data_IF_176003741777
#
_entry.id   IF_176003741777
#
_cell.length_a   1.000
_cell.length_b   1.000
_cell.length_c   1.000
_cell.angle_alpha   90.00
_cell.angle_beta   90.00
_cell.angle_gamma   90.00
#
_symmetry.space_group_name_H-M   'P 1'
#
loop_
_entity.id
_entity.type
_entity.pdbx_description
1 polymer ?
#
# COMPACT_ATOMS: atom_id res chain seq x y z
N UNK A 1 -23.11 76.25 80.34
CA UNK A 1 -21.90 76.71 79.52
C UNK A 1 -20.66 75.45 80.04
N UNK A 2 -20.51 75.11 81.18
CA UNK A 2 -19.69 74.12 81.92
C UNK A 2 -20.35 72.94 81.33
N UNK A 3 -21.04 72.34 81.06
CA UNK A 3 -21.81 71.32 80.14
C UNK A 3 -21.09 70.96 78.57
N UNK A 4 -21.22 72.58 77.89
CA UNK A 4 -20.49 72.55 76.35
C UNK A 4 -18.96 72.22 76.04
N UNK A 5 -18.67 72.62 77.13
CA UNK A 5 -16.86 72.45 77.77
C UNK A 5 -16.78 71.37 77.87
N UNK A 6 -17.13 70.70 78.58
CA UNK A 6 -17.11 69.50 78.91
C UNK A 6 -17.49 67.99 77.81
N UNK A 7 -18.36 68.46 77.21
CA UNK A 7 -18.73 67.62 75.33
C UNK A 7 -17.61 67.90 74.77
N UNK A 8 -16.92 69.12 74.74
CA UNK A 8 -15.61 69.40 73.94
C UNK A 8 -14.58 68.39 74.40
N UNK A 9 -14.58 67.88 75.48
CA UNK A 9 -12.99 67.35 75.79
C UNK A 9 -13.29 65.96 75.51
N UNK A 10 -14.73 65.39 75.18
CA UNK A 10 -15.05 63.77 75.10
C UNK A 10 -14.04 63.93 73.80
N UNK A 11 -14.25 64.64 72.59
CA UNK A 11 -13.38 64.56 71.49
C UNK A 11 -12.10 64.84 71.51
N UNK A 12 -11.01 64.24 70.58
CA UNK A 12 -9.75 64.54 70.55
C UNK A 12 -9.74 66.01 70.05
N UNK A 13 -10.41 66.33 69.17
CA UNK A 13 -10.74 67.49 68.34
C UNK A 13 -11.26 68.63 69.13
N UNK A 14 -12.03 68.50 70.20
CA UNK A 14 -12.88 69.60 70.98
C UNK A 14 -11.56 69.23 72.44
N UNK A 15 -10.56 68.58 72.23
CA UNK A 15 -9.54 68.78 73.40
C UNK A 15 -8.58 69.72 72.76
N UNK A 16 -7.88 69.45 71.59
CA UNK A 16 -7.18 70.45 70.14
C UNK A 16 -7.50 71.53 70.75
N UNK A 17 -8.79 72.25 70.31
CA UNK A 17 -9.34 73.46 70.33
C UNK A 17 -9.53 74.07 71.77
N UNK A 18 -9.69 73.19 72.93
CA UNK A 18 -9.22 73.66 74.24
C UNK A 18 -7.92 74.07 74.64
N UNK A 19 -7.03 72.78 73.84
CA UNK A 19 -5.76 73.42 74.17
C UNK A 19 -5.09 74.73 73.54
N UNK A 20 -6.10 75.33 72.21
CA UNK A 20 -5.34 76.36 71.42
C UNK A 20 -5.82 77.66 72.27
N UNK A 21 -7.32 77.49 72.54
CA UNK A 21 -7.91 79.24 72.63
C UNK A 21 -7.83 78.89 74.31
N UNK A 22 -7.69 77.88 75.37
CA UNK A 22 -7.48 77.64 76.72
C UNK A 22 -8.70 77.55 77.40
N UNK A 23 -9.03 76.54 78.22
CA UNK A 23 -10.62 77.03 78.62
C UNK A 23 -10.82 77.63 79.50
N UNK A 24 -10.74 78.91 79.97
CA UNK A 24 -10.56 80.35 80.55
C UNK A 24 -11.50 81.51 79.23
N UNK A 25 -11.12 81.58 78.12
CA UNK A 25 -11.72 81.99 77.37
C UNK A 25 -12.58 81.26 76.44
N UNK A 26 -12.76 80.24 76.46
CA UNK A 26 -14.00 79.38 75.92
C UNK A 26 -14.91 79.86 76.55
N UNK A 27 -14.89 79.99 77.89
CA UNK A 27 -15.98 80.26 78.99
C UNK A 27 -17.01 81.74 78.33
N UNK A 28 -16.21 82.60 77.75
CA UNK A 28 -16.86 84.07 77.19
C UNK A 28 -17.62 83.93 76.11
N UNK A 29 -18.07 82.71 75.35
CA UNK A 29 -18.76 82.35 73.89
C UNK A 29 -19.79 81.36 74.94
N UNK A 30 -20.64 81.50 73.55
CA UNK A 30 -22.26 80.94 73.64
C UNK A 30 -22.31 79.08 73.09
N UNK A 31 -22.78 78.80 73.71
CA UNK A 31 -22.89 77.36 73.80
C UNK A 31 -22.77 76.58 72.57
N UNK A 32 -23.82 77.69 71.52
CA UNK A 32 -24.30 77.31 70.14
C UNK A 32 -22.82 77.66 69.24
N UNK A 33 -22.01 78.91 69.52
CA UNK A 33 -20.92 79.19 68.98
C UNK A 33 -19.93 78.11 69.21
N UNK A 34 -19.70 77.96 69.61
CA UNK A 34 -18.55 76.59 70.63
C UNK A 34 -18.81 75.69 69.60
N UNK A 35 -19.97 74.89 69.56
CA UNK A 35 -20.65 74.24 69.01
C UNK A 35 -20.15 74.13 67.67
N UNK A 36 -20.32 75.19 66.92
CA UNK A 36 -20.75 75.25 65.66
C UNK A 36 -18.91 75.11 65.46
N UNK A 37 -18.08 75.98 65.86
CA UNK A 37 -16.82 76.24 66.10
C UNK A 37 -15.89 74.74 65.97
N UNK A 38 -16.51 73.98 67.00
CA UNK A 38 -16.38 72.40 66.96
C UNK A 38 -16.96 71.39 65.33
N UNK A 39 -17.86 71.62 65.44
CA UNK A 39 -18.44 71.45 63.93
C UNK A 39 -17.39 71.64 63.10
N UNK A 40 -16.75 72.90 62.48
CA UNK A 40 -16.07 73.21 61.32
C UNK A 40 -14.79 72.42 62.06
N UNK A 41 -14.11 72.53 62.86
CA UNK A 41 -12.80 71.98 62.95
C UNK A 41 -12.96 70.29 62.61
N UNK A 42 -13.57 70.00 63.02
CA UNK A 42 -14.46 68.33 62.72
C UNK A 42 -14.54 68.65 60.89
N UNK A 43 -15.27 69.28 60.61
CA UNK A 43 -15.21 68.95 59.09
C UNK A 43 -13.91 69.33 57.92
N UNK A 44 -13.41 70.22 58.93
CA UNK A 44 -12.06 70.55 58.25
C UNK A 44 -10.70 69.66 58.85
N UNK A 45 -10.85 68.64 59.98
CA UNK A 45 -9.57 67.51 59.91
C UNK A 45 -10.50 66.18 59.19
N UNK A 46 -11.69 66.17 58.56
CA UNK A 46 -12.20 65.23 58.21
C UNK A 46 -11.35 65.37 56.48
N UNK A 47 -11.57 66.68 55.82
CA UNK A 47 -11.08 66.95 54.35
C UNK A 47 -9.37 66.85 54.70
N UNK A 48 -9.02 67.56 55.64
CA UNK A 48 -7.56 66.61 55.64
C UNK A 48 -6.71 65.52 55.82
N UNK A 49 -7.94 64.42 56.90
CA UNK A 49 -7.45 63.25 56.86
C UNK A 49 -7.51 62.18 55.24
N UNK A 50 -9.17 63.11 54.36
CA UNK A 50 -9.02 62.60 53.27
C UNK A 50 -8.32 62.79 51.99
N UNK A 51 -7.44 64.27 52.14
CA UNK A 51 -6.69 64.45 51.35
C UNK A 51 -5.27 63.51 51.04
N UNK A 52 -4.83 63.16 52.68
CA UNK A 52 -3.74 62.29 53.18
C UNK A 52 -4.24 60.82 52.88
N UNK A 53 -5.66 60.24 52.66
CA UNK A 53 -5.56 58.94 52.21
C UNK A 53 -5.66 58.77 50.58
N UNK A 54 -5.99 59.97 50.10
CA UNK A 54 -5.93 59.50 48.43
C UNK A 54 -4.25 60.00 48.22
N UNK A 55 -3.58 60.74 48.16
CA UNK A 55 -1.83 60.58 48.59
C UNK A 55 -1.43 59.36 48.41
N UNK A 56 -2.21 58.53 50.01
CA UNK A 56 -1.59 57.15 50.11
C UNK A 56 -2.03 55.97 48.91
N UNK A 57 -3.22 56.46 48.51
CA UNK A 57 -3.49 55.60 47.50
C UNK A 57 -2.92 55.67 46.28
N UNK A 58 -2.19 56.95 45.90
CA UNK A 58 -1.49 57.10 44.88
C UNK A 58 -0.21 56.65 44.68
N UNK A 59 0.08 56.62 46.02
CA UNK A 59 1.74 55.51 46.11
C UNK A 59 1.26 54.28 46.00
N UNK A 60 0.32 54.10 46.17
CA UNK A 60 0.30 52.18 45.82
C UNK A 60 -0.49 51.77 44.60
N UNK A 61 -1.07 52.75 44.34
CA UNK A 61 -1.40 52.52 42.43
C UNK A 61 -0.92 52.32 41.57
N UNK A 62 0.63 53.66 41.75
CA UNK A 62 1.43 54.17 40.61
C UNK A 62 2.49 52.92 40.35
N UNK A 63 3.31 52.12 41.68
CA UNK A 63 4.24 50.95 41.32
C UNK A 63 3.08 49.69 40.42
N UNK A 64 1.93 49.77 41.23
CA UNK A 64 1.56 48.27 40.74
C UNK A 64 1.17 48.67 39.18
N UNK A 65 0.75 50.10 38.66
CA UNK A 65 0.53 49.98 37.18
C UNK A 65 1.99 50.21 37.07
N UNK A 66 3.31 50.39 37.25
CA UNK A 66 4.32 50.22 36.67
C UNK A 66 4.85 48.90 36.41
N UNK A 67 4.70 48.50 37.39
CA UNK A 67 4.70 46.54 37.33
C UNK A 67 4.27 45.88 36.20
N UNK A 68 3.11 45.78 36.03
CA UNK A 68 1.92 45.37 34.88
C UNK A 68 2.20 46.03 33.77
N UNK A 69 2.83 47.07 33.81
CA UNK A 69 3.17 47.48 32.31
C UNK A 69 4.39 47.21 31.69
N UNK A 70 5.91 46.73 32.76
CA UNK A 70 6.77 46.27 32.52
C UNK A 70 6.47 44.65 31.91
N UNK A 71 5.58 44.22 32.61
CA UNK A 71 5.18 42.38 32.60
C UNK A 71 4.87 42.52 30.98
N UNK A 72 3.93 43.00 30.84
CA UNK A 72 3.40 42.91 29.36
C UNK A 72 3.49 42.22 28.26
N UNK A 73 4.98 43.57 28.14
CA UNK A 73 5.66 43.19 26.53
C UNK A 73 6.42 41.99 26.74
N UNK A 74 6.70 41.46 28.13
CA UNK A 74 7.61 40.13 27.99
C UNK A 74 6.67 38.91 28.02
N UNK A 75 6.03 38.59 28.11
CA UNK A 75 4.83 37.60 27.89
C UNK A 75 4.62 37.88 26.42
N UNK A 76 4.08 38.68 25.94
CA UNK A 76 4.05 38.80 24.21
C UNK A 76 5.30 38.11 23.30
N UNK A 77 6.77 38.87 24.17
CA UNK A 77 8.29 38.22 23.44
C UNK A 77 8.34 37.17 23.33
N UNK A 78 7.72 36.27 24.54
CA UNK A 78 7.72 35.14 25.03
C UNK A 78 6.91 34.33 24.18
N UNK A 79 5.59 34.35 24.15
CA UNK A 79 4.65 33.99 22.82
C UNK A 79 5.08 33.87 21.82
N UNK A 80 5.99 35.05 20.81
CA UNK A 80 5.99 34.71 19.99
C UNK A 80 7.25 33.79 19.66
N UNK A 81 8.12 33.81 20.20
CA UNK A 81 9.41 32.84 20.27
C UNK A 81 8.82 31.64 20.29
N UNK A 82 7.76 31.47 20.94
CA UNK A 82 7.25 29.99 21.57
C UNK A 82 6.57 29.37 19.86
N UNK A 83 5.69 30.72 19.71
CA UNK A 83 5.22 30.16 18.19
C UNK A 83 6.10 30.19 16.61
N UNK A 84 6.87 30.59 16.94
CA UNK A 84 8.15 30.80 15.84
C UNK A 84 8.88 29.19 16.26
N UNK A 85 9.58 28.61 17.55
CA UNK A 85 10.06 27.25 17.67
C UNK A 85 8.46 26.52 17.08
N UNK A 86 7.34 26.09 17.23
CA UNK A 86 5.97 25.34 16.98
C UNK A 86 6.31 25.20 15.41
N UNK A 87 6.41 26.85 14.64
CA UNK A 87 6.09 26.38 13.08
C UNK A 87 7.74 26.34 12.56
N UNK A 88 8.91 26.12 13.32
CA UNK A 88 10.39 25.55 12.38
C UNK A 88 9.93 24.24 13.08
N UNK A 89 9.57 23.47 13.83
CA UNK A 89 9.18 21.61 14.25
C UNK A 89 8.35 21.53 13.22
N UNK A 90 7.09 22.32 12.84
CA UNK A 90 6.04 21.66 12.17
C UNK A 90 6.71 21.87 10.14
N UNK A 91 7.35 22.43 9.98
CA UNK A 91 7.96 22.87 8.82
C UNK A 91 9.00 21.31 8.47
N UNK A 92 9.51 21.50 9.45
CA UNK A 92 10.89 20.19 9.64
C UNK A 92 9.93 19.09 9.88
N UNK A 93 8.90 18.96 10.00
CA UNK A 93 8.07 17.49 10.54
C UNK A 93 8.01 17.38 9.08
N UNK A 94 7.43 18.38 7.80
CA UNK A 94 6.36 18.55 6.70
C UNK A 94 8.06 18.05 5.60
N UNK A 95 8.85 18.28 5.90
CA UNK A 95 10.12 17.86 5.33
C UNK A 95 10.72 17.13 5.12
N UNK A 96 10.68 15.67 6.54
CA UNK A 96 10.71 14.41 6.85
C UNK A 96 9.75 13.65 6.30
N UNK A 97 8.47 14.39 6.10
CA UNK A 97 7.36 13.42 5.52
C UNK A 97 7.56 13.69 4.13
N UNK A 98 7.98 14.14 3.57
CA UNK A 98 8.28 14.59 2.02
C UNK A 98 9.29 13.67 1.74
N UNK A 99 10.40 13.45 2.37
CA UNK A 99 11.61 12.91 2.53
C UNK A 99 11.34 11.29 2.27
N UNK A 100 10.24 10.68 3.25
CA UNK A 100 10.06 9.71 3.71
C UNK A 100 8.71 9.03 2.44
N UNK A 101 8.03 9.74 1.65
CA UNK A 101 7.21 9.65 0.55
C UNK A 101 8.28 9.70 -1.05
N UNK A 102 8.73 10.38 -0.87
CA UNK A 102 10.32 9.86 -2.08
C UNK A 102 10.78 8.88 -1.93
N UNK A 103 11.29 8.38 -0.75
CA UNK A 103 11.85 6.98 -0.82
C UNK A 103 11.35 5.81 -1.48
N UNK A 104 9.84 6.15 -0.19
CA UNK A 104 9.18 4.73 -1.08
C UNK A 104 8.52 5.03 -1.88
N UNK A 105 8.30 5.87 -2.99
CA UNK A 105 8.42 5.88 -4.55
C UNK A 105 9.24 5.56 -5.87
N UNK A 106 10.90 5.71 -5.23
CA UNK A 106 11.96 5.21 -5.36
C UNK A 106 11.68 3.59 -5.51
N UNK A 107 11.31 3.53 -4.49
CA UNK A 107 11.83 1.74 -4.01
C UNK A 107 10.60 1.07 -4.92
N UNK A 108 9.19 1.62 -5.31
CA UNK A 108 8.30 1.16 -6.15
C UNK A 108 9.02 1.13 -7.38
N UNK A 109 9.42 2.05 -7.70
CA UNK A 109 9.89 1.91 -9.05
C UNK A 109 10.96 1.28 -9.66
N UNK A 110 11.99 1.19 -8.21
CA UNK A 110 13.20 -0.24 -8.44
C UNK A 110 12.32 -1.21 -8.47
N UNK A 111 11.39 -1.80 -8.05
CA UNK A 111 10.75 -3.03 -7.80
C UNK A 111 9.93 -3.04 -9.06
N UNK A 112 9.45 -2.42 -9.93
CA UNK A 112 8.85 -2.30 -11.17
C UNK A 112 9.71 -2.64 -12.17
N UNK A 113 10.82 -1.95 -12.19
CA UNK A 113 12.16 -1.83 -12.54
C UNK A 113 12.69 -3.03 -12.97
N UNK A 114 12.81 -4.01 -11.07
CA UNK A 114 13.00 -5.22 -11.33
C UNK A 114 12.55 -6.15 -12.10
N UNK A 115 10.89 -5.98 -11.78
CA UNK A 115 9.84 -7.21 -12.29
C UNK A 115 9.73 -7.09 -13.81
N UNK A 116 10.16 -5.73 -14.68
CA UNK A 116 9.90 -5.59 -15.67
C UNK A 116 11.59 -6.24 -16.27
N UNK A 117 12.49 -6.24 -15.67
CA UNK A 117 13.81 -6.92 -16.11
C UNK A 117 13.39 -8.29 -16.07
N UNK A 118 13.34 -9.37 -14.95
CA UNK A 118 12.86 -10.51 -15.07
C UNK A 118 11.85 -11.50 -15.80
N UNK A 119 10.62 -9.86 -16.26
CA UNK A 119 9.60 -10.75 -17.13
C UNK A 119 10.51 -10.23 -18.85
N UNK A 120 11.27 -9.61 -19.12
CA UNK A 120 12.28 -9.39 -20.23
C UNK A 120 12.98 -10.83 -20.47
N UNK A 121 13.77 -10.93 -19.24
CA UNK A 121 14.83 -12.46 -19.35
C UNK A 121 14.16 -14.13 -19.71
N UNK A 122 12.69 -13.77 -18.99
CA UNK A 122 11.78 -15.32 -19.23
C UNK A 122 11.33 -15.26 -20.24
N UNK A 123 10.52 -14.65 -21.16
CA UNK A 123 10.30 -13.84 -22.48
C UNK A 123 11.19 -14.27 -23.82
N UNK A 124 12.60 -13.56 -23.21
CA UNK A 124 13.92 -14.43 -24.10
C UNK A 124 14.42 -15.78 -23.78
N UNK A 125 13.81 -16.23 -22.88
CA UNK A 125 14.36 -17.20 -22.45
C UNK A 125 13.00 -18.70 -23.01
N UNK A 126 12.04 -17.81 -22.84
CA UNK A 126 11.21 -18.68 -23.46
C UNK A 126 10.90 -19.08 -25.25
N UNK A 127 11.11 -18.00 -25.60
CA UNK A 127 11.55 -17.48 -27.08
C UNK A 127 12.48 -18.32 -28.25
N UNK A 128 13.50 -18.67 -27.13
CA UNK A 128 14.91 -19.44 -27.48
C UNK A 128 14.16 -20.68 -26.97
N UNK A 129 14.04 -21.13 -26.19
CA UNK A 129 13.22 -22.65 -25.76
C UNK A 129 12.19 -23.30 -27.26
N UNK A 130 11.30 -22.85 -27.35
CA UNK A 130 10.56 -22.57 -28.70
C UNK A 130 10.94 -22.90 -30.00
N UNK A 131 12.41 -21.87 -30.02
CA UNK A 131 13.37 -22.14 -31.17
C UNK A 131 13.64 -23.62 -31.50
N UNK A 132 14.29 -23.76 -30.09
CA UNK A 132 15.13 -24.91 -29.41
C UNK A 132 14.42 -26.37 -30.18
N UNK A 133 12.78 -26.18 -29.53
CA UNK A 133 11.66 -27.60 -29.85
C UNK A 133 11.57 -27.52 -31.68
N UNK A 134 11.33 -26.08 -31.50
CA UNK A 134 10.94 -26.58 -33.50
C UNK A 134 12.22 -27.10 -34.15
N UNK A 135 13.01 -26.35 -33.65
CA UNK A 135 14.32 -27.23 -34.37
C UNK A 135 14.45 -29.11 -34.10
N UNK A 136 14.00 -29.07 -32.87
CA UNK A 136 14.43 -30.72 -32.35
C UNK A 136 13.20 -31.71 -33.05
N UNK A 137 11.53 -30.57 -33.30
CA UNK A 137 10.51 -31.55 -34.16
C UNK A 137 11.09 -31.64 -36.00
N UNK A 138 11.52 -30.23 -36.16
CA UNK A 138 12.42 -30.55 -37.72
C UNK A 138 13.23 -31.89 -37.57
N UNK A 139 13.90 -32.60 -36.76
CA UNK A 139 14.73 -33.13 -36.75
C UNK A 139 14.27 -34.34 -36.80
N UNK A 140 13.50 -34.57 -35.57
CA UNK A 140 12.54 -36.15 -35.55
C UNK A 140 11.94 -36.38 -36.77
N UNK A 141 11.05 -35.39 -37.57
CA UNK A 141 10.11 -35.72 -38.60
C UNK A 141 10.87 -35.90 -39.56
N UNK A 142 12.44 -35.51 -39.95
CA UNK A 142 13.57 -36.08 -40.64
C UNK A 142 13.89 -37.37 -40.53
N UNK A 143 14.39 -38.33 -39.36
CA UNK A 143 14.61 -39.12 -38.83
C UNK A 143 13.43 -40.20 -38.92
N UNK A 144 12.10 -39.75 -39.09
CA UNK A 144 10.44 -40.59 -38.81
C UNK A 144 10.92 -40.74 -40.61
N UNK A 145 10.89 -39.98 -41.06
CA UNK A 145 10.80 -40.00 -42.73
C UNK A 145 11.94 -41.12 -43.06
N UNK A 146 13.12 -40.93 -42.89
CA UNK A 146 14.00 -41.96 -43.39
C UNK A 146 13.71 -43.15 -42.71
N UNK A 147 13.31 -43.52 -41.61
CA UNK A 147 12.88 -44.59 -41.01
C UNK A 147 11.84 -45.55 -42.21
N UNK A 148 11.12 -44.32 -42.48
CA UNK A 148 9.70 -44.77 -43.32
C UNK A 148 10.06 -45.27 -44.26
N UNK A 149 11.20 -44.63 -45.17
CA UNK A 149 11.86 -44.77 -46.37
C UNK A 149 12.36 -46.48 -46.61
N UNK A 150 13.48 -46.69 -45.29
CA UNK A 150 14.25 -47.56 -45.37
C UNK A 150 13.13 -49.22 -44.97
N UNK A 151 11.72 -48.84 -44.29
CA UNK A 151 10.47 -50.05 -43.68
C UNK A 151 9.99 -50.13 -45.59
N UNK A 152 9.75 -48.99 -45.93
CA UNK A 152 9.12 -49.45 -47.23
C UNK A 152 10.31 -49.76 -48.49
N UNK A 153 11.65 -49.47 -48.41
CA UNK A 153 12.52 -50.43 -48.98
C UNK A 153 12.64 -51.90 -48.73
N UNK A 154 13.04 -51.84 -47.64
CA UNK A 154 12.64 -53.17 -46.92
C UNK A 154 11.18 -54.39 -47.23
N UNK A 155 10.04 -53.61 -47.90
CA UNK A 155 8.73 -54.03 -47.96
C UNK A 155 8.71 -54.44 -49.41
N UNK A 156 9.31 -53.21 -50.03
CA UNK A 156 9.33 -53.57 -51.79
C UNK A 156 10.77 -54.72 -52.16
N UNK A 157 11.56 -54.75 -51.26
CA UNK A 157 12.42 -55.85 -51.67
C UNK A 157 12.17 -57.50 -51.14
N UNK A 158 11.48 -57.41 -49.64
CA UNK A 158 10.23 -58.18 -49.50
C UNK A 158 9.48 -59.31 -49.99
N UNK A 159 8.62 -57.91 -50.96
CA UNK A 159 7.80 -58.30 -51.94
C UNK A 159 8.19 -58.95 -53.19
N UNK A 160 9.70 -58.43 -53.30
CA UNK A 160 10.62 -58.70 -55.08
C UNK A 160 10.72 -60.11 -54.56
N UNK A 161 11.41 -60.44 -53.92
CA UNK A 161 11.66 -61.49 -53.11
C UNK A 161 10.41 -62.85 -52.84
N UNK A 162 9.30 -62.37 -52.79
CA UNK A 162 7.73 -63.66 -52.62
C UNK A 162 7.35 -63.75 -53.98
N UNK A 163 7.64 -62.88 -54.58
CA UNK A 163 7.07 -63.15 -56.41
C UNK A 163 7.56 -63.93 -56.72
N UNK A 164 9.65 -63.54 -56.73
CA UNK A 164 10.36 -64.25 -57.06
C UNK A 164 10.37 -65.69 -56.66
N UNK A 165 9.75 -65.89 -55.81
CA UNK A 165 9.29 -67.48 -55.04
C UNK A 165 8.47 -68.31 -55.70
N UNK A 166 7.35 -67.29 -55.70
CA UNK A 166 5.70 -67.93 -55.96
C UNK A 166 6.33 -67.93 -57.75
N UNK A 167 6.88 -67.21 -58.97
CA UNK A 167 7.45 -67.68 -59.81
C UNK A 167 7.96 -68.95 -60.11
N UNK A 168 9.15 -69.48 -58.98
CA UNK A 168 9.96 -70.88 -59.35
C UNK A 168 9.03 -71.82 -58.81
N UNK A 169 7.95 -71.64 -57.89
CA UNK A 169 7.09 -72.37 -57.35
C UNK A 169 5.97 -72.66 -58.49
N UNK A 170 5.28 -71.93 -59.21
CA UNK A 170 4.53 -71.80 -60.20
C UNK A 170 5.16 -72.34 -61.08
N UNK A 171 6.32 -72.40 -62.18
CA UNK A 171 7.41 -73.42 -62.84
C UNK A 171 7.22 -74.64 -62.32
N UNK A 172 7.90 -74.97 -60.45
CA UNK A 172 7.69 -76.71 -60.62
C UNK A 172 6.16 -76.84 -60.51
N UNK A 173 4.98 -76.30 -60.20
CA UNK A 173 4.13 -77.00 -60.27
C UNK A 173 3.77 -77.24 -61.74
N UNK A 174 3.96 -76.40 -63.05
CA UNK A 174 3.78 -76.84 -64.27
C UNK A 174 4.32 -77.48 -64.84
N UNK A 175 5.75 -77.96 -64.14
CA UNK A 175 6.73 -79.17 -64.76
C UNK A 175 6.36 -80.12 -64.45
N UNK A 176 5.96 -80.34 -62.49
CA UNK A 176 4.62 -81.76 -62.67
C UNK A 176 3.54 -82.33 -62.70
N UNK A 177 2.36 -80.87 -63.26
CA UNK A 177 1.50 -81.26 -64.01
C UNK A 177 2.25 -81.89 -65.39
N UNK A 178 3.04 -80.83 -66.49
CA UNK A 178 3.51 -81.56 -67.55
C UNK A 178 3.84 -83.31 -67.65
N UNK A 179 5.04 -83.20 -66.24
CA UNK A 179 4.96 -85.39 -65.73
C UNK A 179 4.04 -86.06 -65.63
N UNK A 180 3.05 -85.18 -64.79
CA UNK A 180 1.64 -86.30 -64.72
C UNK A 180 0.89 -86.35 -66.08
N UNK A 181 0.87 -85.17 -66.89
CA UNK A 181 -0.07 -85.44 -68.27
C UNK A 181 0.69 -86.61 -69.41
N UNK A 182 2.14 -86.51 -68.95
CA UNK A 182 3.04 -87.57 -70.16
C UNK A 182 3.43 -88.97 -69.20
N UNK A 183 3.02 -89.33 -67.41
CA UNK A 183 2.57 -90.42 -67.20
C UNK A 183 1.15 -90.78 -67.48
N UNK A 184 0.08 -90.29 -67.39
CA UNK A 184 -1.41 -90.06 -67.84
C UNK A 184 -1.60 -90.51 -69.52
N UNK A 185 -0.71 -89.90 -70.08
CA UNK A 185 -0.47 -90.61 -71.91
C UNK A 185 -0.02 -91.75 -72.28
N UNK A 186 1.73 -91.67 -71.49
CA UNK A 186 1.87 -93.33 -71.18
C UNK A 186 1.10 -94.24 -70.66
N UNK A 187 0.05 -94.14 -69.79
CA UNK A 187 -0.83 -95.00 -69.26
C UNK A 187 -2.02 -95.26 -70.28
N UNK A 188 -2.30 -94.69 -71.12
CA UNK A 188 -3.59 -94.71 -72.19
C UNK A 188 -2.75 -95.50 -73.29
N UNK A 189 -1.40 -95.15 -73.78
CA UNK A 189 -1.11 -96.18 -74.86
C UNK A 189 -0.89 -97.66 -74.72
N UNK A 190 -1.50 -98.35 -74.03
CA UNK A 190 -1.21 -99.97 -74.13
C UNK A 190 -2.96 -100.45 -74.16
N UNK A 191 -4.23 -99.07 -74.20
CA UNK A 191 -5.11 -99.37 -73.99
C UNK A 191 -6.66 -99.73 -75.57
N UNK A 192 -5.33 -99.26 -76.47
CA UNK A 192 -6.05 -98.83 -77.85
C UNK A 192 -5.50 -99.67 -78.84
N UNK A 193 -4.83 -100.96 -78.28
CA UNK A 193 -4.43 -102.32 -79.53
C UNK A 193 -5.32 -103.55 -79.28
N UNK A 194 -6.37 -103.95 -78.82
CA UNK A 194 -6.95 -105.38 -78.46
C UNK A 194 -8.62 -104.59 -77.83
N UNK A 195 -9.21 -104.68 -79.00
CA UNK A 195 -10.60 -104.70 -78.98
C UNK A 195 -11.43 -105.09 -79.84
N UNK A 196 -10.84 -105.86 -80.68
CA UNK A 196 -12.74 -106.80 -81.54
C UNK A 196 -12.57 -108.12 -81.91
N UNK A 197 -12.61 -108.78 -81.54
CA UNK A 197 -13.68 -109.29 -82.87
C UNK A 197 -15.47 -109.95 -82.25
N UNK A 198 -16.72 -109.44 -82.78
CA UNK A 198 -17.66 -110.16 -82.94
C UNK A 198 -18.32 -111.17 -81.56
N UNK A 199 -20.03 -111.05 -81.86
CA UNK A 199 -20.28 -111.75 -82.93
C UNK A 199 -22.36 -110.89 -82.35
N UNK A 200 -23.42 -110.80 -83.41
CA UNK A 200 -24.82 -110.46 -82.65
C UNK A 200 -25.00 -111.89 -82.13
N UNK A 201 -26.67 -112.11 -82.03
CA UNK A 201 -27.92 -111.27 -82.23
C UNK A 201 -29.03 -111.03 -81.16
N UNK A 202 -29.90 -110.67 -81.92
CA UNK A 202 -31.46 -110.77 -81.36
C UNK A 202 -31.82 -109.61 -80.73
N UNK A 203 -33.19 -108.90 -81.05
CA UNK A 203 -34.60 -108.17 -81.09
C UNK A 203 -34.98 -108.76 -80.06
N UNK A 204 -35.70 -107.76 -79.36
CA UNK A 204 -37.21 -107.86 -79.29
C UNK A 204 -37.65 -106.35 -77.94
N UNK A 205 -37.83 -105.18 -78.21
CA UNK A 205 -38.67 -104.69 -78.61
C UNK A 205 -40.51 -104.61 -77.21
N UNK A 206 -41.05 -103.45 -76.97
CA UNK A 206 -40.56 -102.36 -76.79
C UNK A 206 -40.51 -101.67 -74.88
#
# INVERSE_FOLDING_TARGET
MKIAIDKLRESEIGRKIIGLFGKEELYKYDPESLNSLHIDAVIKYSREQKEKLKVQYKKVDFPIRGLHEAEIPLVIKQSEKELQQRHTIQIAELERAIERCERLVRIENDKEDFLLSIRGQRHEDFVLHMKTFAQQERKQRKIQAEKKREQDERLALSRAANDANNKKLGEQARKQREREAEMDKKLQEPRETLRVPSTAPVRRRP
#
